data_IF_431721659381
#
_entry.id   IF_431721659381
#
_cell.length_a   1.000
_cell.length_b   1.000
_cell.length_c   1.000
_cell.angle_alpha   90.00
_cell.angle_beta   90.00
_cell.angle_gamma   90.00
#
_symmetry.space_group_name_H-M   'P 1'
#
loop_
_entity.id
_entity.type
_entity.pdbx_description
1 polymer ?
#
# COMPACT_ATOMS: atom_id res chain seq x y z
N UNK A 1 -20.29 -44.38 14.02
CA UNK A 1 -20.87 -42.68 13.39
C UNK A 1 -19.66 -42.27 12.64
N UNK A 2 -19.74 -41.60 11.98
CA UNK A 2 -18.13 -40.78 10.88
C UNK A 2 -18.29 -39.39 11.31
N UNK A 3 -17.63 -38.66 11.65
CA UNK A 3 -17.71 -37.26 12.00
C UNK A 3 -17.09 -36.62 11.10
N UNK A 4 -18.34 -35.63 10.20
CA UNK A 4 -17.35 -34.84 8.95
C UNK A 4 -16.98 -33.60 9.66
N UNK A 5 -15.62 -33.33 9.78
CA UNK A 5 -14.97 -32.31 10.27
C UNK A 5 -15.35 -31.13 9.19
N UNK A 6 -15.86 -30.58 9.26
CA UNK A 6 -16.33 -28.97 8.15
C UNK A 6 -14.76 -27.90 7.86
N UNK A 7 -14.27 -27.65 7.69
CA UNK A 7 -12.82 -27.06 7.24
C UNK A 7 -13.74 -25.42 7.65
N UNK A 8 -13.12 -24.78 8.64
CA UNK A 8 -13.20 -22.86 9.18
C UNK A 8 -12.64 -22.42 8.15
N UNK A 9 -13.97 -21.50 6.91
CA UNK A 9 -13.15 -21.05 6.35
C UNK A 9 -12.33 -19.58 7.36
N UNK A 10 -11.04 -19.64 7.44
CA UNK A 10 -10.44 -18.55 7.78
C UNK A 10 -10.61 -17.12 6.70
N UNK A 11 -11.61 -16.52 7.01
CA UNK A 11 -11.47 -15.24 6.54
C UNK A 11 -10.02 -14.60 6.93
N UNK A 12 -9.23 -14.72 6.09
CA UNK A 12 -8.15 -13.57 6.28
C UNK A 12 -8.44 -12.37 6.64
N UNK A 13 -8.00 -11.24 7.44
CA UNK A 13 -8.21 -9.91 7.51
C UNK A 13 -7.37 -9.46 6.30
N UNK A 14 -8.29 -8.51 5.33
CA UNK A 14 -7.56 -8.26 4.56
C UNK A 14 -6.50 -6.90 5.10
N UNK A 15 -5.22 -6.71 4.69
CA UNK A 15 -4.10 -6.00 5.06
C UNK A 15 -3.76 -5.33 4.20
N UNK A 16 -3.73 -4.15 3.76
CA UNK A 16 -2.30 -3.83 3.03
C UNK A 16 -1.43 -2.71 3.66
N UNK A 17 -0.48 -2.96 3.41
CA UNK A 17 0.97 -2.29 4.00
C UNK A 17 1.39 -1.22 3.18
N UNK A 18 1.04 -0.05 3.65
CA UNK A 18 1.55 1.31 3.16
C UNK A 18 3.01 1.67 3.41
N UNK A 19 3.60 2.38 2.84
CA UNK A 19 4.24 3.50 3.33
C UNK A 19 4.43 4.28 2.42
N UNK A 20 4.58 5.61 3.28
CA UNK A 20 4.49 7.19 3.05
C UNK A 20 5.30 7.80 3.90
N UNK A 21 5.84 8.77 2.62
CA UNK A 21 6.81 10.20 3.16
C UNK A 21 6.02 11.01 3.75
N UNK A 22 4.46 10.92 3.90
CA UNK A 22 3.65 12.10 4.49
C UNK A 22 3.68 12.32 6.30
N UNK A 23 3.45 13.29 6.65
CA UNK A 23 3.31 13.41 7.96
C UNK A 23 2.06 12.26 8.26
N UNK A 24 2.11 11.75 9.93
CA UNK A 24 0.89 10.36 9.85
C UNK A 24 -0.55 11.18 10.25
N UNK A 25 0.03 12.32 10.65
CA UNK A 25 -1.45 12.91 11.26
C UNK A 25 -2.61 13.30 10.00
N UNK A 26 -1.83 13.35 9.12
CA UNK A 26 -2.29 14.02 7.67
C UNK A 26 -2.85 12.82 7.00
N UNK A 27 -2.60 11.97 7.13
CA UNK A 27 -2.75 10.65 6.19
C UNK A 27 -3.01 9.51 7.12
N UNK A 28 -3.40 9.49 8.25
CA UNK A 28 -3.91 8.60 9.41
C UNK A 28 -5.50 8.50 9.14
N UNK A 29 -6.13 9.58 9.51
CA UNK A 29 -7.27 9.92 9.78
C UNK A 29 -8.10 9.18 8.18
N UNK A 30 -7.16 9.66 6.95
CA UNK A 30 -7.66 9.02 5.91
C UNK A 30 -8.10 7.28 5.17
N UNK A 31 -6.79 6.81 5.83
CA UNK A 31 -6.93 5.54 6.38
C UNK A 31 -7.55 4.72 7.37
N UNK A 32 -7.85 5.64 8.27
CA UNK A 32 -8.82 4.76 9.59
C UNK A 32 -10.29 4.86 8.62
N UNK A 33 -10.48 6.24 8.26
CA UNK A 33 -12.06 6.12 7.31
C UNK A 33 -12.26 5.05 6.11
N UNK A 34 -10.89 4.83 5.28
CA UNK A 34 -10.41 3.81 4.44
C UNK A 34 -10.70 2.24 5.29
N UNK A 35 -10.57 2.23 6.49
CA UNK A 35 -10.39 0.72 6.95
C UNK A 35 -12.05 0.66 7.26
N UNK A 36 -12.32 1.56 8.19
CA UNK A 36 -14.26 1.81 8.46
C UNK A 36 -15.09 1.08 7.47
N UNK A 37 -14.85 1.89 6.46
CA UNK A 37 -15.48 1.27 4.62
C UNK A 37 -15.41 0.13 4.41
N UNK A 38 -14.55 -0.18 4.33
CA UNK A 38 -14.04 -1.25 3.64
C UNK A 38 -13.94 -2.65 4.43
N UNK A 39 -13.12 -2.66 5.51
CA UNK A 39 -12.65 -3.52 6.12
C UNK A 39 -11.57 -4.09 6.21
N UNK A 40 -10.67 -3.32 5.13
CA UNK A 40 -9.44 -3.44 4.92
C UNK A 40 -8.10 -3.17 6.08
N UNK A 41 -7.45 -3.50 7.00
CA UNK A 41 -6.48 -3.04 7.68
C UNK A 41 -5.47 -2.59 7.17
N UNK A 42 -5.09 -0.98 7.05
CA UNK A 42 -3.87 -0.62 6.61
C UNK A 42 -2.46 -0.37 8.00
N UNK A 43 -1.43 -1.22 7.72
CA UNK A 43 -0.26 -1.14 7.90
C UNK A 43 0.31 -0.35 7.87
N UNK A 44 0.37 1.19 8.26
CA UNK A 44 1.26 2.43 8.00
C UNK A 44 2.64 2.41 8.50
N UNK A 45 3.54 2.62 7.79
CA UNK A 45 4.76 2.88 8.21
C UNK A 45 5.37 4.42 7.70
N UNK A 46 5.58 5.28 8.25
CA UNK A 46 6.03 6.55 7.72
C UNK A 46 7.34 6.79 7.55
N UNK A 47 7.98 7.76 6.84
CA UNK A 47 9.44 8.05 6.85
C UNK A 47 10.09 9.25 5.91
N UNK A 48 10.96 9.47 6.02
CA UNK A 48 11.40 10.45 4.89
C UNK A 48 11.49 9.50 3.64
N UNK A 49 10.62 10.23 2.66
CA UNK A 49 10.98 9.48 1.25
C UNK A 49 12.24 8.85 0.69
N UNK A 50 13.37 9.88 0.54
CA UNK A 50 14.35 9.01 0.32
C UNK A 50 14.96 7.37 0.85
N UNK A 51 14.81 7.05 2.64
CA UNK A 51 15.04 6.55 3.71
C UNK A 51 13.68 5.45 3.51
N UNK A 52 12.63 5.57 2.72
CA UNK A 52 11.79 4.68 2.17
C UNK A 52 11.73 4.17 0.80
N UNK A 53 12.70 5.31 0.05
CA UNK A 53 13.40 4.25 -1.41
C UNK A 53 14.11 3.40 -1.20
N UNK A 54 15.07 3.99 0.03
CA UNK A 54 16.44 2.91 0.39
C UNK A 54 15.94 1.24 1.09
N UNK A 55 14.89 1.69 1.71
CA UNK A 55 14.45 -0.02 2.48
C UNK A 55 13.96 -0.47 0.81
N UNK A 56 13.01 0.43 0.64
CA UNK A 56 12.53 -0.57 -0.57
C UNK A 56 13.20 -1.61 -1.83
N UNK A 57 14.07 -0.74 -1.74
CA UNK A 57 15.59 -1.65 -2.85
C UNK A 57 16.03 -2.31 -1.83
N UNK A 58 16.29 -2.37 -0.72
CA UNK A 58 17.14 -2.82 0.48
C UNK A 58 15.92 -4.76 0.25
N UNK A 59 14.79 -4.36 0.59
CA UNK A 59 14.13 -5.38 0.93
C UNK A 59 13.52 -6.52 -0.63
N UNK A 60 13.65 -5.34 -1.18
CA UNK A 60 13.83 -5.92 -2.93
C UNK A 60 12.21 -6.88 -3.70
N UNK A 61 12.20 -8.00 -3.56
CA UNK A 61 11.06 -8.77 -3.98
C UNK A 61 10.47 -9.42 -2.47
N UNK A 62 11.37 -9.26 -1.44
CA UNK A 62 10.57 -9.51 0.01
C UNK A 62 9.73 -7.96 0.80
N UNK A 63 9.88 -7.52 -0.03
CA UNK A 63 9.32 -6.16 0.75
C UNK A 63 8.15 -6.13 1.05
N UNK A 64 7.64 -6.14 2.10
CA UNK A 64 6.03 -5.88 2.89
C UNK A 64 5.21 -5.12 1.86
N UNK A 65 5.73 -4.10 1.62
CA UNK A 65 5.03 -2.88 1.14
C UNK A 65 4.26 -3.11 -0.04
N UNK A 66 2.73 -2.74 0.11
CA UNK A 66 1.96 -2.92 -1.40
C UNK A 66 2.04 -1.36 -1.94
N UNK A 67 2.04 -0.85 -1.37
CA UNK A 67 1.86 1.20 -1.81
C UNK A 67 3.05 1.77 -1.22
N UNK A 68 3.80 2.63 -2.06
CA UNK A 68 4.12 3.92 -1.66
C UNK A 68 3.49 5.15 -1.74
N UNK A 69 3.60 5.63 -1.09
CA UNK A 69 2.84 7.54 -1.27
C UNK A 69 3.98 8.45 -0.85
N UNK A 70 4.01 9.32 -1.60
CA UNK A 70 4.94 10.48 -1.22
C UNK A 70 4.30 11.69 -1.51
N UNK A 71 5.34 12.99 -1.58
CA UNK A 71 4.78 14.43 -1.51
C UNK A 71 4.56 14.84 -2.88
N UNK A 72 5.63 14.32 -3.92
CA UNK A 72 5.58 15.17 -5.20
C UNK A 72 6.32 14.28 -6.37
N UNK A 73 5.92 14.91 -7.61
CA UNK A 73 5.94 13.74 -8.89
C UNK A 73 7.50 13.68 -9.23
N UNK A 74 8.39 13.98 -8.58
CA UNK A 74 10.04 14.10 -8.73
C UNK A 74 10.56 12.90 -7.96
N UNK A 75 9.84 12.58 -6.78
CA UNK A 75 9.85 11.61 -5.58
C UNK A 75 9.38 10.02 -6.05
N UNK A 76 7.99 10.46 -6.69
CA UNK A 76 7.17 9.38 -7.53
C UNK A 76 8.22 8.34 -8.49
N UNK A 77 9.01 9.67 -9.40
CA UNK A 77 10.03 9.30 -10.82
C UNK A 77 11.37 8.55 -10.33
N UNK A 78 11.63 9.03 -9.01
CA UNK A 78 13.01 8.25 -8.86
C UNK A 78 12.47 6.61 -8.11
N UNK A 79 11.32 6.68 -7.62
CA UNK A 79 11.02 5.32 -7.31
C UNK A 79 10.41 4.48 -8.50
N UNK A 80 10.40 4.91 -9.36
CA UNK A 80 10.04 4.36 -10.87
C UNK A 80 11.28 4.06 -11.49
N UNK A 81 12.28 4.88 -11.55
CA UNK A 81 13.63 4.58 -12.12
C UNK A 81 14.32 3.34 -11.34
N UNK A 82 14.03 3.49 -9.84
CA UNK A 82 14.71 2.53 -9.20
C UNK A 82 14.12 1.14 -9.16
N UNK A 83 12.95 0.76 -10.07
CA UNK A 83 12.68 0.09 -10.12
C UNK A 83 11.78 -0.82 -8.74
N UNK A 84 11.64 -0.32 -8.30
CA UNK A 84 10.44 -0.55 -6.92
C UNK A 84 8.76 -0.63 -6.98
N UNK A 85 8.70 -0.08 -7.88
CA UNK A 85 7.03 0.05 -8.62
C UNK A 85 6.65 -0.79 -9.73
N UNK A 86 5.33 -0.97 -9.74
CA UNK A 86 5.08 -1.76 -10.92
C UNK A 86 3.88 -0.78 -11.65
N UNK A 87 3.18 -0.92 -12.67
CA UNK A 87 2.13 -0.69 -13.29
C UNK A 87 0.98 -0.98 -13.03
N UNK A 88 -0.21 0.20 -12.82
CA UNK A 88 -1.17 -0.97 -12.89
C UNK A 88 -2.18 -0.41 -13.17
N UNK A 89 -3.44 -1.10 -13.52
CA UNK A 89 -4.20 -1.15 -14.59
C UNK A 89 -5.63 -0.87 -14.01
N UNK A 90 -6.44 0.43 -13.63
CA UNK A 90 -7.15 0.31 -13.26
C UNK A 90 -8.42 1.55 -14.06
N UNK A 91 -9.13 1.02 -14.12
CA UNK A 91 -10.80 1.68 -15.05
C UNK A 91 -10.61 3.27 -14.14
N UNK A 92 -11.03 2.95 -12.66
CA UNK A 92 -11.01 3.76 -11.56
C UNK A 92 -10.15 5.04 -11.80
N UNK A 93 -8.89 4.62 -11.35
CA UNK A 93 -7.87 5.33 -11.77
C UNK A 93 -8.17 6.19 -12.81
N UNK A 94 -7.90 5.88 -14.08
CA UNK A 94 -8.31 6.27 -15.28
C UNK A 94 -9.08 7.15 -15.75
N UNK A 95 -10.76 7.05 -15.47
CA UNK A 95 -11.47 7.83 -15.49
C UNK A 95 -11.43 9.14 -13.92
N UNK A 96 -10.41 8.94 -12.91
CA UNK A 96 -10.70 10.19 -12.50
C UNK A 96 -9.35 10.74 -11.82
N UNK A 97 -8.30 10.18 -12.92
CA UNK A 97 -6.80 11.24 -12.37
C UNK A 97 -6.92 11.91 -13.98
N UNK A 98 -6.92 13.14 -14.50
CA UNK A 98 -6.76 13.47 -15.66
C UNK A 98 -5.68 12.95 -16.49
N UNK A 99 -5.39 12.59 -18.02
CA UNK A 99 -4.39 12.50 -18.84
C UNK A 99 -3.36 14.39 -18.73
N UNK A 100 -1.78 13.84 -18.81
CA UNK A 100 -1.08 14.52 -18.56
C UNK A 100 -0.72 15.37 -19.91
#
# INVERSE_FOLDING_TARGET
MLTFIAPSLSLADEVVNLYSARKEQLIKPLLDRFSEQTGIKVNLVTGKADALLQRLQSEGRNTPADMLITTDAGRLHRAKAAGVTQAVESKVLRDVVPES
#
